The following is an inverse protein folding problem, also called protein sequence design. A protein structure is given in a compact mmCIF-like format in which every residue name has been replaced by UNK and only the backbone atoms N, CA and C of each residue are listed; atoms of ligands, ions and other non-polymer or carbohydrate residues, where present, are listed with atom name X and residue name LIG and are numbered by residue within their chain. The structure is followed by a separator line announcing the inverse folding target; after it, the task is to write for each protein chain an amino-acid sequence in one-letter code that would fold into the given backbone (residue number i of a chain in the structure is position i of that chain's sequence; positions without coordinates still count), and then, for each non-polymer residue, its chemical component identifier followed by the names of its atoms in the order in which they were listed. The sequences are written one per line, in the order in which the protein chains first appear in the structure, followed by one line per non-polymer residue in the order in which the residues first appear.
data_IF_840737603000
#
_entry.id   IF_840737603000
#
_cell.length_a   1.000
_cell.length_b   1.000
_cell.length_c   1.000
_cell.angle_alpha   90.00
_cell.angle_beta   90.00
_cell.angle_gamma   90.00
#
_symmetry.space_group_name_H-M   'P 1'
#
loop_
_entity.id
_entity.type
_entity.pdbx_description
1 polymer ?
#
# COMPACT_ATOMS: atom_id res chain seq x y z
N UNK A 1 -21.45 7.82 16.43
CA UNK A 1 -22.07 6.56 16.04
C UNK A 1 -21.48 6.34 18.09
N UNK A 2 -22.37 5.51 19.05
CA UNK A 2 -22.58 5.63 20.71
C UNK A 2 -22.19 4.10 20.65
N UNK A 3 -21.36 3.35 21.21
CA UNK A 3 -20.90 1.87 21.40
C UNK A 3 -20.71 1.70 23.07
N UNK A 4 -21.35 0.49 23.10
CA UNK A 4 -21.39 0.14 24.29
C UNK A 4 -20.76 -1.56 25.11
N UNK A 5 -20.44 -1.22 25.87
CA UNK A 5 -19.11 -2.87 26.14
C UNK A 5 -19.58 -3.01 27.68
N UNK A 6 -19.29 -4.69 27.85
CA UNK A 6 -19.51 -4.74 29.07
C UNK A 6 -18.36 -6.13 29.29
N UNK A 7 -18.22 -6.25 30.42
CA UNK A 7 -17.49 -7.68 31.14
C UNK A 7 -17.07 -7.98 32.01
N UNK A 8 -16.48 -9.14 32.39
CA UNK A 8 -16.15 -9.64 33.77
C UNK A 8 -14.90 -10.28 33.27
N UNK A 9 -13.58 -10.60 34.44
CA UNK A 9 -12.73 -11.01 34.25
C UNK A 9 -11.94 -11.19 36.20
N UNK A 10 -11.15 -12.47 36.08
CA UNK A 10 -10.75 -12.38 37.50
C UNK A 10 -9.93 -12.28 37.31
N UNK A 11 -8.86 -12.02 38.93
CA UNK A 11 -7.52 -11.73 38.85
C UNK A 11 -6.75 -12.42 40.33
N UNK A 12 -5.94 -13.30 40.72
CA UNK A 12 -5.47 -13.80 41.69
C UNK A 12 -4.94 -12.51 42.75
N UNK A 13 -5.52 -11.62 42.70
CA UNK A 13 -4.88 -10.09 43.79
C UNK A 13 -6.12 -9.82 44.71
N UNK A 14 -5.73 -9.35 45.70
CA UNK A 14 -6.61 -8.39 46.55
C UNK A 14 -7.19 -7.35 45.85
N UNK A 15 -8.47 -7.37 46.31
CA UNK A 15 -8.90 -5.86 45.94
C UNK A 15 -8.62 -4.52 46.14
N UNK A 16 -7.40 -4.70 47.37
CA UNK A 16 -6.89 -3.07 47.49
C UNK A 16 -5.43 -2.96 46.36
N UNK A 17 -5.32 -4.30 46.08
CA UNK A 17 -4.37 -4.53 44.97
C UNK A 17 -4.77 -3.75 43.69
N UNK A 18 -5.61 -4.46 42.95
CA UNK A 18 -6.31 -4.28 41.96
C UNK A 18 -6.78 -2.33 42.29
N UNK A 19 -7.57 -2.36 42.60
CA UNK A 19 -8.36 -1.31 43.22
C UNK A 19 -6.92 0.26 43.13
N UNK A 20 -5.80 0.32 43.70
CA UNK A 20 -4.56 0.92 43.64
C UNK A 20 -4.30 1.14 42.06
N UNK A 21 -4.39 0.07 41.08
CA UNK A 21 -3.78 -0.03 40.06
C UNK A 21 -4.80 1.09 38.97
N UNK A 22 -5.75 0.20 39.15
CA UNK A 22 -7.28 1.24 38.70
C UNK A 22 -7.32 2.46 38.60
N UNK A 23 -7.06 3.07 39.88
CA UNK A 23 -7.46 4.20 40.50
C UNK A 23 -6.29 5.28 40.40
N UNK A 24 -5.21 4.79 39.81
CA UNK A 24 -4.34 5.71 39.21
C UNK A 24 -3.98 5.46 38.38
N UNK A 25 -3.99 7.26 37.34
CA UNK A 25 -3.60 7.30 36.25
C UNK A 25 -2.53 7.08 35.67
N UNK A 26 -1.73 7.31 36.66
CA UNK A 26 0.05 6.84 36.33
C UNK A 26 0.54 5.16 36.16
N UNK A 27 -0.32 4.57 36.85
CA UNK A 27 -0.34 3.12 36.33
C UNK A 27 -1.21 2.75 35.36
N UNK A 28 -2.51 3.06 35.70
CA UNK A 28 -3.46 2.64 34.06
C UNK A 28 -3.17 3.34 32.98
N UNK A 29 -3.12 4.25 32.52
CA UNK A 29 -2.57 4.89 31.28
C UNK A 29 -1.85 4.41 30.70
N UNK A 30 -0.63 3.80 31.20
CA UNK A 30 0.22 3.11 30.73
C UNK A 30 0.12 1.76 30.40
N UNK A 31 -1.13 1.51 30.60
CA UNK A 31 -1.89 -0.14 30.15
C UNK A 31 -2.76 0.11 29.22
N UNK A 32 -3.27 0.86 28.57
CA UNK A 32 -3.79 1.04 27.40
C UNK A 32 -3.13 0.57 26.56
N UNK A 33 -4.18 0.15 25.30
CA UNK A 33 -3.38 -0.18 24.39
C UNK A 33 -3.12 0.62 23.45
N UNK A 34 -1.47 0.61 22.41
CA UNK A 34 -0.81 1.92 21.55
C UNK A 34 -0.42 2.83 22.26
N UNK A 35 -0.15 2.94 23.98
CA UNK A 35 0.32 3.83 24.80
C UNK A 35 1.59 3.95 24.36
N UNK A 36 1.99 5.20 23.66
CA UNK A 36 3.70 5.93 23.78
C UNK A 36 3.58 6.85 24.63
N UNK A 37 2.91 7.91 24.80
CA UNK A 37 3.58 8.86 26.24
C UNK A 37 2.25 9.58 26.82
N UNK A 38 2.70 9.93 27.89
CA UNK A 38 1.32 10.85 28.96
C UNK A 38 2.18 11.84 29.75
N UNK A 39 1.88 12.77 29.88
CA UNK A 39 1.74 13.97 30.68
C UNK A 39 0.57 14.12 31.85
N UNK A 40 0.96 14.10 33.20
CA UNK A 40 -0.10 14.18 33.94
C UNK A 40 -0.58 15.74 33.98
N UNK A 41 -1.91 16.20 33.75
CA UNK A 41 -2.12 17.51 34.28
C UNK A 41 -2.16 17.80 35.46
N UNK A 42 -2.58 16.94 36.69
CA UNK A 42 -2.86 16.84 37.83
C UNK A 42 -3.06 15.31 38.86
N UNK A 43 -3.35 15.04 39.66
CA UNK A 43 -3.54 13.72 40.21
C UNK A 43 -4.73 12.83 39.72
N UNK A 44 -5.67 13.29 38.90
CA UNK A 44 -6.80 12.46 38.90
C UNK A 44 -6.53 12.88 36.81
N UNK A 45 -6.19 13.20 36.15
CA UNK A 45 -6.16 13.79 34.77
C UNK A 45 -4.74 13.67 34.30
N UNK A 46 -4.92 13.26 32.92
CA UNK A 46 -3.71 13.12 32.14
C UNK A 46 -4.08 13.49 30.63
N UNK A 47 -2.97 13.45 30.01
CA UNK A 47 -2.92 13.89 28.96
C UNK A 47 -2.07 12.66 27.80
N UNK A 48 -2.89 11.30 27.12
CA UNK A 48 -2.52 10.60 27.27
C UNK A 48 -2.10 10.25 24.94
N UNK A 49 -0.71 10.18 24.70
CA UNK A 49 -1.12 9.80 23.27
C UNK A 49 -0.62 8.34 23.04
N UNK A 50 -1.86 7.87 22.27
CA UNK A 50 -1.53 6.28 21.88
C UNK A 50 -1.93 6.18 20.12
N UNK A 51 -0.93 5.41 19.82
CA UNK A 51 -1.18 4.81 18.47
C UNK A 51 -2.02 4.26 18.24
N UNK A 52 -2.94 4.21 17.55
CA UNK A 52 -4.46 3.86 16.80
C UNK A 52 -3.85 3.40 15.89
N UNK A 53 -4.51 2.43 15.12
CA UNK A 53 -4.08 1.90 14.28
C UNK A 53 -5.52 0.75 13.54
N UNK A 54 -6.91 1.24 12.75
CA UNK A 54 -8.24 1.31 12.26
C UNK A 54 -7.25 0.22 10.91
N UNK A 55 -7.67 -0.60 10.89
CA UNK A 55 -6.89 -1.45 9.31
C UNK A 55 -6.27 -0.35 8.96
N UNK A 56 -5.95 0.31 7.30
CA UNK A 56 -4.89 0.60 6.97
C UNK A 56 -4.68 1.93 7.37
N UNK A 57 -5.05 2.23 8.49
CA UNK A 57 -5.42 3.65 8.77
C UNK A 57 -4.51 3.59 10.22
N UNK A 58 -3.39 4.35 10.22
CA UNK A 58 -2.56 4.94 11.55
C UNK A 58 -2.63 6.01 11.82
N UNK A 59 -2.15 6.36 12.82
CA UNK A 59 -2.51 7.99 13.79
C UNK A 59 -2.05 8.07 15.21
N UNK A 60 -1.77 8.95 15.50
CA UNK A 60 -1.91 9.01 17.57
C UNK A 60 -2.80 10.10 17.71
N UNK A 61 -3.48 9.29 18.43
CA UNK A 61 -5.07 9.94 18.94
C UNK A 61 -3.99 10.31 20.26
N UNK A 62 -4.34 12.21 20.57
CA UNK A 62 -4.39 12.80 22.02
C UNK A 62 -5.83 12.43 22.92
N UNK A 63 -5.52 12.29 23.91
CA UNK A 63 -6.56 11.87 24.95
C UNK A 63 -6.57 12.31 26.51
N UNK A 64 -7.06 13.07 26.56
CA UNK A 64 -8.02 13.93 28.16
C UNK A 64 -8.14 12.71 28.80
N UNK A 65 -7.36 11.85 29.64
CA UNK A 65 -7.92 11.15 30.51
C UNK A 65 -8.21 11.61 32.19
N UNK A 66 -9.31 11.39 32.49
CA UNK A 66 -9.65 11.78 33.60
C UNK A 66 -10.19 10.70 34.89
N UNK A 67 -9.69 10.37 35.99
CA UNK A 67 -10.23 9.51 37.03
C UNK A 67 -11.49 10.26 37.48
N UNK A 68 -12.92 10.03 37.06
CA UNK A 68 -13.94 11.15 37.33
C UNK A 68 -14.51 10.38 38.51
N UNK A 69 -14.47 9.04 39.21
CA UNK A 69 -15.28 8.62 40.23
C UNK A 69 -14.47 7.69 40.63
N UNK A 70 -14.22 6.99 41.76
CA UNK A 70 -13.36 6.35 42.88
C UNK A 70 -13.83 6.23 44.25
N UNK A 71 -14.30 4.86 44.14
CA UNK A 71 -14.91 4.37 45.33
C UNK A 71 -13.99 3.19 46.36
N UNK A 72 -13.25 3.53 47.20
CA UNK A 72 -11.98 2.56 48.02
C UNK A 72 -12.58 1.19 48.25
N UNK A 73 -12.17 -0.06 48.02
CA UNK A 73 -11.51 -0.57 47.52
C UNK A 73 -12.67 -1.11 46.08
N UNK A 74 -13.82 -0.54 46.06
CA UNK A 74 -14.63 -0.96 45.22
C UNK A 74 -15.25 -0.82 43.67
N UNK A 75 -14.71 0.17 43.10
CA UNK A 75 -14.74 0.99 42.35
C UNK A 75 -13.82 2.92 41.81
N UNK A 76 -13.79 2.16 40.39
CA UNK A 76 -13.00 3.47 39.49
C UNK A 76 -13.76 3.41 38.33
N UNK A 77 -13.85 4.80 38.06
CA UNK A 77 -14.54 5.52 36.79
C UNK A 77 -13.95 6.11 36.37
N UNK A 78 -13.34 6.26 34.72
CA UNK A 78 -12.43 7.53 34.00
C UNK A 78 -13.62 7.40 32.76
N UNK A 79 -13.27 8.96 32.74
CA UNK A 79 -13.58 9.78 31.39
C UNK A 79 -12.74 10.25 30.36
N UNK A 80 -12.84 9.91 29.30
CA UNK A 80 -11.91 10.23 28.12
C UNK A 80 -12.02 10.99 27.33
N UNK A 81 -11.97 12.18 26.72
CA UNK A 81 -11.99 12.76 25.42
C UNK A 81 -10.75 12.74 24.89
N UNK A 82 -10.67 12.40 23.12
CA UNK A 82 -9.51 12.78 22.52
C UNK A 82 -10.06 13.30 21.16
N UNK A 83 -8.82 13.48 20.75
CA UNK A 83 -8.96 13.48 19.02
C UNK A 83 -8.20 13.05 18.19
N UNK A 84 -8.96 12.28 17.01
CA UNK A 84 -7.87 11.44 16.34
C UNK A 84 -8.53 11.65 14.97
N UNK A 85 -7.73 12.37 14.08
CA UNK A 85 -7.81 12.76 12.64
C UNK A 85 -8.55 14.28 12.73
N UNK A 86 -9.69 14.09 11.88
CA UNK A 86 -10.47 15.40 12.00
C UNK A 86 -11.81 14.59 12.75
N UNK A 87 -11.81 13.86 13.49
CA UNK A 87 -12.96 12.99 14.64
C UNK A 87 -12.61 13.83 15.88
N UNK A 88 -13.71 13.70 16.82
CA UNK A 88 -13.70 13.51 18.11
C UNK A 88 -14.29 12.41 18.88
N UNK A 89 -13.61 12.29 19.71
CA UNK A 89 -14.41 10.98 20.73
C UNK A 89 -14.49 11.12 21.66
N UNK A 90 -15.56 10.55 22.72
CA UNK A 90 -15.29 10.55 24.15
C UNK A 90 -15.76 9.29 24.50
N UNK A 91 -14.92 8.56 25.82
CA UNK A 91 -14.76 7.76 26.31
C UNK A 91 -15.10 7.85 27.47
N UNK A 92 -15.92 6.62 28.49
CA UNK A 92 -15.94 6.25 29.53
C UNK A 92 -16.06 5.00 30.19
N UNK A 93 -15.43 4.73 30.98
CA UNK A 93 -14.77 3.02 32.18
C UNK A 93 -15.13 3.41 33.14
N UNK A 94 -15.85 2.02 33.43
CA UNK A 94 -15.86 1.90 34.65
C UNK A 94 -15.68 0.34 35.40
N UNK A 95 -15.29 -0.05 36.19
CA UNK A 95 -14.39 -0.83 36.99
C UNK A 95 -15.27 -1.33 38.30
N UNK A 96 -15.72 -2.11 38.77
CA UNK A 96 -16.90 -2.84 39.85
C UNK A 96 -15.90 -3.99 40.51
N UNK A 97 -15.24 -4.15 41.57
CA UNK A 97 -14.63 -4.77 42.24
C UNK A 97 -15.18 -5.71 43.43
N UNK A 98 -15.33 -7.36 43.45
CA UNK A 98 -15.63 -8.02 44.01
C UNK A 98 -15.13 -9.09 44.82
N UNK A 99 -15.18 -9.75 45.84
CA UNK A 99 -13.98 -10.57 46.32
C UNK A 99 -14.94 -11.86 45.80
N UNK A 100 -13.89 -12.91 44.97
CA UNK A 100 -14.26 -14.31 44.38
C UNK A 100 -13.95 -15.27 45.86
N UNK A 101 -14.29 -16.07 45.56
CA UNK A 101 -14.25 -17.36 46.70
C UNK A 101 -13.15 -18.02 46.81
N UNK A 102 -12.43 -17.79 46.06
CA UNK A 102 -10.79 -18.49 45.76
C UNK A 102 -9.29 -17.74 46.51
N UNK A 103 -10.25 -16.59 47.02
CA UNK A 103 -9.33 -15.44 47.69
C UNK A 103 -8.61 -14.17 46.31
N UNK A 104 -9.13 -14.32 45.13
CA UNK A 104 -8.65 -12.90 44.28
C UNK A 104 -10.01 -12.19 44.19
N UNK A 105 -9.67 -11.21 43.05
CA UNK A 105 -10.62 -9.84 42.60
C UNK A 105 -10.88 -10.27 41.36
N UNK A 106 -12.76 -10.49 41.33
CA UNK A 106 -14.14 -10.10 39.88
C UNK A 106 -13.57 -8.66 40.22
N UNK A 107 -13.28 -8.54 38.61
CA UNK A 107 -13.58 -7.48 38.12
C UNK A 107 -14.92 -7.11 37.01
N UNK A 108 -15.37 -6.68 37.16
CA UNK A 108 -16.93 -6.34 36.22
C UNK A 108 -16.71 -4.68 35.79
N UNK A 109 -16.72 -5.03 34.65
CA UNK A 109 -15.96 -3.29 33.58
C UNK A 109 -17.71 -3.19 32.94
N UNK A 110 -17.54 -2.16 32.39
CA UNK A 110 -18.28 -1.13 31.85
C UNK A 110 -17.71 -0.03 30.34
N UNK A 111 -17.72 0.16 29.17
CA UNK A 111 -17.17 0.70 28.67
C UNK A 111 -18.24 1.11 27.59
N UNK A 112 -18.10 2.39 27.59
CA UNK A 112 -18.76 3.55 26.65
C UNK A 112 -18.11 4.75 25.77
N UNK A 113 -18.38 4.41 24.28
CA UNK A 113 -17.63 5.21 23.58
C UNK A 113 -18.69 6.03 22.66
N UNK A 114 -18.10 6.95 22.59
CA UNK A 114 -19.23 8.03 21.57
C UNK A 114 -18.37 8.60 20.52
N UNK A 115 -18.31 8.46 19.36
CA UNK A 115 -17.43 8.75 18.08
C UNK A 115 -18.49 9.64 17.03
N UNK A 116 -17.61 10.97 16.78
CA UNK A 116 -18.41 11.73 15.85
C UNK A 116 -16.83 12.17 14.70
N UNK A 117 -17.87 13.11 13.60
CA UNK A 117 -16.88 13.65 12.56
C UNK A 117 -16.47 12.68 11.07
N UNK A 118 -15.25 12.97 10.77
CA UNK A 118 -15.11 12.43 9.40
C UNK A 118 -14.23 10.72 9.83
N UNK A 119 -13.94 10.24 11.07
CA UNK A 119 -13.41 9.14 11.23
C UNK A 119 -15.08 7.92 11.18
N UNK A 120 -16.09 8.41 10.83
CA UNK A 120 -17.00 7.71 10.51
C UNK A 120 -17.27 6.81 9.60
N UNK A 121 -16.65 7.74 8.51
CA UNK A 121 -16.56 7.41 6.76
C UNK A 121 -15.31 6.66 6.57
N UNK A 122 -14.45 6.32 7.59
CA UNK A 122 -13.05 6.08 7.03
C UNK A 122 -13.30 4.15 7.52
N UNK A 123 -14.23 3.71 8.19
CA UNK A 123 -14.19 2.45 9.25
C UNK A 123 -14.99 1.68 8.23
N UNK A 124 -15.52 1.99 7.32
CA UNK A 124 -16.71 0.78 6.81
C UNK A 124 -17.43 0.09 7.21
N UNK A 125 -17.86 0.32 8.79
CA UNK A 125 -18.37 -0.69 9.58
C UNK A 125 -17.68 -0.95 10.53
N UNK A 126 -16.11 -1.14 10.44
CA UNK A 126 -14.87 -1.99 11.30
C UNK A 126 -15.06 -1.04 12.63
N UNK A 127 -15.31 -0.02 12.81
CA UNK A 127 -14.99 0.90 14.47
C UNK A 127 -15.49 0.15 15.74
N UNK A 128 -16.33 -0.96 15.66
CA UNK A 128 -16.39 -1.20 16.36
C UNK A 128 -15.73 -2.74 16.81
N UNK A 129 -15.52 -3.37 15.57
CA UNK A 129 -14.71 -4.43 15.77
C UNK A 129 -13.21 -4.14 15.95
N UNK A 130 -12.84 -2.86 15.40
CA UNK A 130 -11.97 -2.18 15.80
C UNK A 130 -11.47 -2.09 17.89
N UNK A 131 -12.60 -1.24 18.16
CA UNK A 131 -12.51 -0.87 19.94
C UNK A 131 -12.82 -2.33 20.78
N UNK A 132 -13.73 -3.97 20.19
CA UNK A 132 -14.08 -4.39 20.63
C UNK A 132 -12.30 -5.41 20.80
N UNK A 133 -11.19 -5.13 19.75
CA UNK A 133 -9.97 -5.49 19.69
C UNK A 133 -8.64 -5.15 20.60
N UNK A 134 -9.01 -3.44 21.43
CA UNK A 134 -8.67 -3.04 21.92
C UNK A 134 -8.98 -3.25 23.01
N UNK A 135 -10.22 -3.51 23.71
CA UNK A 135 -10.79 -3.93 24.92
C UNK A 135 -10.19 -5.45 24.91
N UNK A 136 -9.99 -5.84 24.00
CA UNK A 136 -9.78 -7.37 24.62
C UNK A 136 -7.72 -7.20 24.48
N UNK A 137 -7.05 -6.31 24.23
CA UNK A 137 -5.77 -6.09 24.34
C UNK A 137 -5.42 -5.58 25.54
N UNK A 138 -6.31 -4.21 26.35
CA UNK A 138 -6.37 -3.68 27.57
C UNK A 138 -6.57 -4.52 28.67
N UNK A 139 -7.45 -5.51 28.62
CA UNK A 139 -7.64 -6.58 29.31
C UNK A 139 -6.48 -7.55 29.77
N UNK A 140 -6.33 -8.09 29.10
CA UNK A 140 -4.98 -8.82 29.04
C UNK A 140 -3.65 -8.05 29.57
N UNK A 141 -3.50 -6.78 29.24
CA UNK A 141 -2.43 -6.14 29.93
C UNK A 141 -3.10 -5.63 31.44
N UNK A 142 -4.21 -5.46 31.86
CA UNK A 142 -4.44 -5.56 33.05
C UNK A 142 -4.23 -6.85 33.56
N UNK A 143 -4.59 -8.10 32.94
CA UNK A 143 -4.37 -9.76 33.61
C UNK A 143 -2.70 -9.35 33.65
N UNK A 144 -2.14 -9.68 32.54
CA UNK A 144 -0.56 -9.42 32.80
C UNK A 144 -0.21 -8.52 34.10
N UNK A 145 -0.02 -7.21 34.14
CA UNK A 145 -0.05 -6.20 34.97
C UNK A 145 -0.66 -6.51 36.56
N UNK A 146 -1.23 -7.27 36.94
CA UNK A 146 -2.13 -7.87 38.07
C UNK A 146 -1.50 -9.49 38.05
N UNK A 147 -0.93 -10.01 37.21
CA UNK A 147 -0.55 -11.07 37.39
C UNK A 147 0.72 -11.56 39.05
N UNK A 148 1.17 -12.76 39.27
CA UNK A 148 2.71 -12.79 39.82
C UNK A 148 3.56 -13.47 39.14
N UNK A 149 3.82 -13.48 37.85
CA UNK A 149 4.78 -13.68 36.80
C UNK A 149 4.86 -12.65 36.22
N UNK A 150 6.59 -12.50 36.15
CA UNK A 150 6.93 -11.47 35.18
C UNK A 150 6.86 -11.97 33.78
N UNK A 151 6.61 -10.57 32.81
CA UNK A 151 6.13 -10.85 31.18
C UNK A 151 7.81 -11.51 31.10
N UNK A 152 8.30 -12.06 29.81
CA UNK A 152 9.36 -12.40 28.93
C UNK A 152 9.60 -11.16 28.49
N UNK A 153 11.10 -10.46 28.66
CA UNK A 153 11.76 -9.89 28.36
C UNK A 153 11.85 -10.26 26.99
N UNK A 154 11.99 -9.17 25.78
CA UNK A 154 12.31 -9.91 24.26
C UNK A 154 13.61 -9.73 24.56
N UNK A 155 14.45 -10.87 22.92
CA UNK A 155 15.68 -11.17 22.89
C UNK A 155 16.32 -10.19 22.35
N UNK A 156 17.81 -10.32 23.00
CA UNK A 156 18.75 -9.82 22.26
C UNK A 156 19.10 -9.68 21.08
N UNK A 157 19.31 -8.97 20.25
CA UNK A 157 19.83 -8.99 18.68
C UNK A 157 21.12 -9.78 18.88
N UNK A 158 21.06 -10.39 17.77
CA UNK A 158 22.08 -11.32 17.07
C UNK A 158 23.25 -10.10 16.04
N UNK A 159 24.24 -10.36 16.15
CA UNK A 159 24.74 -9.23 15.10
C UNK A 159 24.76 -10.07 13.49
N UNK A 160 25.07 -9.06 12.79
CA UNK A 160 24.80 -8.64 11.07
C UNK A 160 25.11 -9.78 10.16
N UNK A 161 24.71 -10.44 9.60
CA UNK A 161 25.41 -11.84 8.75
C UNK A 161 26.12 -11.74 7.95
N UNK A 162 26.44 -10.51 7.40
CA UNK A 162 27.55 -9.76 6.53
C UNK A 162 28.76 -10.14 6.74
N UNK A 163 29.46 -10.62 8.23
CA UNK A 163 30.19 -11.19 8.86
C UNK A 163 30.79 -12.41 8.58
N UNK A 164 29.76 -13.41 8.14
CA UNK A 164 29.93 -15.18 7.99
C UNK A 164 30.07 -15.42 6.20
N UNK A 165 29.89 -14.29 5.54
CA UNK A 165 30.09 -14.99 3.98
C UNK A 165 31.82 -14.77 3.67
N UNK A 166 32.42 -13.80 4.33
CA UNK A 166 34.08 -14.39 3.66
C UNK A 166 34.95 -15.00 3.83
N UNK A 167 34.57 -16.29 4.36
CA UNK A 167 35.53 -17.50 4.81
C UNK A 167 35.11 -18.70 4.11
N UNK A 168 34.71 -18.97 2.71
CA UNK A 168 34.60 -19.94 2.13
C UNK A 168 34.76 -20.48 0.92
N UNK A 169 35.78 -19.04 0.11
CA UNK A 169 35.80 -19.68 -1.19
C UNK A 169 37.61 -19.92 -1.55
N UNK A 170 37.64 -21.00 -1.85
CA UNK A 170 39.15 -21.09 -2.44
C UNK A 170 38.98 -22.66 -3.05
N UNK A 171 39.41 -22.43 -4.21
CA UNK A 171 39.82 -23.95 -5.03
C UNK A 171 39.05 -23.90 -6.47
N UNK A 172 39.37 -23.38 -7.44
CA UNK A 172 40.35 -23.95 -8.30
C UNK A 172 39.21 -25.10 -8.37
N UNK A 173 39.56 -25.57 -9.97
CA UNK A 173 39.93 -24.86 -11.78
C UNK A 173 39.14 -25.40 -13.00
N UNK A 174 39.10 -24.66 -13.76
CA UNK A 174 39.19 -26.30 -15.31
C UNK A 174 38.48 -25.40 -15.94
N UNK A 175 38.72 -26.03 -17.49
CA UNK A 175 38.61 -24.96 -18.64
C UNK A 175 37.30 -25.44 -19.92
N UNK A 176 36.96 -24.40 -20.41
CA UNK A 176 36.01 -25.35 -21.79
C UNK A 176 35.65 -23.93 -22.29
N UNK A 177 36.48 -23.20 -23.36
CA UNK A 177 36.01 -22.05 -24.42
C UNK A 177 35.38 -23.17 -25.61
N UNK A 178 34.10 -22.11 -26.13
CA UNK A 178 34.25 -22.39 -27.55
C UNK A 178 34.08 -21.23 -28.49
N UNK A 179 34.47 -21.86 -29.87
CA UNK A 179 35.05 -21.07 -31.17
C UNK A 179 33.83 -19.78 -31.53
N UNK A 180 34.18 -18.71 -32.18
CA UNK A 180 34.00 -17.83 -33.31
C UNK A 180 33.00 -18.29 -34.14
N UNK A 181 32.45 -18.22 -34.72
CA UNK A 181 31.90 -18.71 -35.80
C UNK A 181 31.63 -17.48 -36.90
N UNK A 182 32.28 -17.62 -37.78
CA UNK A 182 32.48 -16.59 -38.93
C UNK A 182 31.54 -16.57 -40.08
N UNK A 183 30.41 -14.97 -39.77
CA UNK A 183 30.10 -15.03 -41.07
C UNK A 183 30.11 -14.94 -42.64
N UNK A 184 29.92 -15.75 -43.28
CA UNK A 184 29.73 -15.71 -44.69
C UNK A 184 28.35 -16.34 -45.58
N UNK A 185 28.21 -15.12 -46.25
CA UNK A 185 28.15 -14.94 -47.87
C UNK A 185 26.48 -14.77 -48.26
N UNK A 186 26.08 -13.93 -48.36
CA UNK A 186 24.50 -14.32 -49.31
C UNK A 186 24.59 -14.92 -50.43
N UNK A 187 23.48 -16.10 -50.74
CA UNK A 187 23.27 -16.74 -51.85
C UNK A 187 21.94 -16.89 -51.29
N UNK A 188 20.91 -16.41 -52.42
CA UNK A 188 19.69 -17.79 -52.89
C UNK A 188 18.91 -17.57 -51.26
N UNK A 189 17.58 -17.04 -51.63
CA UNK A 189 16.57 -17.30 -50.82
C UNK A 189 16.26 -18.74 -50.75
N UNK A 190 16.12 -19.04 -49.77
CA UNK A 190 15.60 -21.50 -49.62
C UNK A 190 14.30 -21.49 -50.18
N UNK A 191 14.15 -22.53 -50.83
CA UNK A 191 12.57 -23.02 -51.70
C UNK A 191 11.86 -22.77 -50.94
N UNK A 192 11.93 -23.23 -49.05
CA UNK A 192 10.83 -22.63 -48.32
C UNK A 192 10.42 -21.45 -48.01
N UNK A 193 11.30 -20.41 -48.47
CA UNK A 193 10.88 -19.07 -48.05
C UNK A 193 10.18 -18.80 -49.04
N UNK A 194 10.50 -19.11 -50.51
CA UNK A 194 9.45 -18.78 -51.75
C UNK A 194 8.27 -19.56 -51.51
N UNK A 195 8.15 -20.38 -50.62
CA UNK A 195 6.99 -21.77 -50.38
C UNK A 195 6.06 -20.67 -49.33
N UNK A 196 6.76 -20.16 -48.60
CA UNK A 196 6.14 -19.17 -47.29
C UNK A 196 5.66 -17.64 -48.37
N UNK A 197 6.40 -17.51 -49.30
CA UNK A 197 5.82 -15.68 -49.98
C UNK A 197 4.88 -16.43 -50.87
N UNK A 198 4.75 -17.33 -51.28
CA UNK A 198 3.72 -18.21 -52.08
C UNK A 198 2.65 -17.88 -51.11
N UNK A 199 2.31 -18.89 -50.34
CA UNK A 199 1.11 -19.06 -49.29
C UNK A 199 1.02 -17.55 -48.47
N UNK A 200 1.64 -16.63 -48.62
CA UNK A 200 1.10 -15.09 -48.32
C UNK A 200 0.48 -14.84 -49.37
N UNK A 201 0.88 -14.44 -50.88
CA UNK A 201 0.26 -14.29 -51.55
C UNK A 201 -1.32 -14.76 -51.79
N UNK A 202 -1.15 -16.26 -52.10
CA UNK A 202 -2.68 -16.87 -51.80
C UNK A 202 -3.46 -16.41 -50.88
N UNK A 203 -3.02 -16.14 -49.54
CA UNK A 203 -3.54 -15.08 -48.36
C UNK A 203 -4.13 -14.32 -48.61
N UNK A 204 -3.66 -13.16 -49.73
CA UNK A 204 -3.69 -11.86 -49.73
C UNK A 204 -4.68 -11.59 -51.09
N UNK A 205 -4.62 -12.97 -51.89
CA UNK A 205 -5.44 -13.03 -53.13
C UNK A 205 -6.94 -13.84 -52.79
N UNK A 206 -6.73 -14.26 -51.63
CA UNK A 206 -8.18 -14.95 -51.70
C UNK A 206 -9.76 -13.82 -50.99
N UNK A 207 -10.40 -13.94 -51.95
CA UNK A 207 -11.36 -13.07 -51.67
C UNK A 207 -12.04 -12.52 -50.21
N UNK A 208 -11.84 -11.97 -49.68
CA UNK A 208 -12.86 -11.48 -48.70
C UNK A 208 -14.29 -11.99 -48.37
N UNK A 209 -14.51 -12.91 -48.60
CA UNK A 209 -15.73 -13.36 -48.51
C UNK A 209 -15.75 -13.33 -47.13
N UNK A 210 -17.36 -13.37 -46.62
CA UNK A 210 -18.13 -12.82 -45.22
C UNK A 210 -17.69 -14.24 -44.71
N UNK A 211 -16.94 -14.01 -44.64
CA UNK A 211 -16.33 -15.37 -43.29
C UNK A 211 -16.06 -15.07 -42.04
N UNK A 212 -16.65 -15.09 -40.72
CA UNK A 212 -16.09 -15.45 -39.71
C UNK A 212 -15.39 -16.00 -39.08
N UNK A 213 -14.05 -16.11 -38.92
CA UNK A 213 -13.10 -17.48 -39.41
C UNK A 213 -13.58 -17.28 -37.69
N UNK A 214 -12.60 -18.65 -37.30
CA UNK A 214 -12.98 -19.12 -35.66
C UNK A 214 -11.54 -18.15 -35.17
N UNK A 215 -11.62 -17.57 -33.93
CA UNK A 215 -10.31 -16.93 -34.06
C UNK A 215 -9.11 -18.12 -32.98
N UNK A 216 -8.13 -18.29 -33.78
CA UNK A 216 -7.13 -19.18 -33.78
C UNK A 216 -6.98 -19.72 -32.11
N UNK A 217 -6.78 -18.60 -31.23
CA UNK A 217 -7.23 -18.48 -29.68
C UNK A 217 -8.11 -19.54 -29.00
N UNK A 218 -9.15 -19.34 -29.55
CA UNK A 218 -10.62 -19.75 -28.86
C UNK A 218 -10.00 -21.12 -28.67
N UNK A 219 -9.90 -21.83 -29.35
CA UNK A 219 -9.43 -23.60 -29.06
C UNK A 219 -9.24 -24.04 -27.45
N UNK A 220 -8.00 -23.06 -27.15
CA UNK A 220 -7.16 -23.20 -26.02
C UNK A 220 -7.97 -22.37 -24.92
N UNK A 221 -8.32 -20.93 -25.12
CA UNK A 221 -9.01 -20.25 -23.59
C UNK A 221 -10.46 -20.88 -23.45
N UNK A 222 -11.15 -21.55 -24.46
CA UNK A 222 -12.24 -22.00 -23.88
C UNK A 222 -12.21 -23.14 -23.49
N UNK A 223 -11.21 -23.85 -23.25
CA UNK A 223 -10.51 -25.22 -22.52
C UNK A 223 -9.99 -25.34 -21.43
N UNK A 224 -9.63 -23.70 -20.90
CA UNK A 224 -8.67 -23.75 -19.65
C UNK A 224 -7.39 -23.54 -19.88
N UNK A 225 -7.07 -23.79 -21.18
CA UNK A 225 -6.05 -23.96 -21.89
C UNK A 225 -4.88 -22.29 -21.80
N UNK A 226 -5.77 -21.71 -21.03
CA UNK A 226 -5.22 -20.25 -21.62
C UNK A 226 -3.65 -19.85 -20.93
N UNK A 227 -2.69 -19.18 -21.06
CA UNK A 227 -1.66 -19.23 -20.17
C UNK A 227 -1.73 -17.44 -19.70
N UNK A 228 -2.04 -16.83 -18.60
CA UNK A 228 -1.71 -15.70 -18.23
C UNK A 228 -0.79 -15.30 -17.11
N UNK A 229 -0.53 -13.89 -16.67
CA UNK A 229 0.90 -13.66 -16.09
C UNK A 229 0.80 -14.40 -14.52
N UNK A 230 -0.19 -14.75 -13.77
CA UNK A 230 -0.74 -15.65 -12.81
C UNK A 230 -0.22 -16.89 -12.69
N UNK A 231 -0.30 -17.30 -14.27
CA UNK A 231 -0.58 -19.16 -14.59
C UNK A 231 1.51 -19.36 -14.50
N UNK A 232 2.26 -18.22 -14.28
CA UNK A 232 3.53 -18.40 -14.39
C UNK A 232 4.28 -18.59 -13.19
N UNK A 233 4.79 -19.58 -12.64
CA UNK A 233 5.25 -19.89 -11.43
C UNK A 233 7.06 -20.61 -11.44
N UNK A 234 8.09 -19.61 -11.50
CA UNK A 234 9.35 -20.13 -11.72
C UNK A 234 10.12 -20.30 -10.59
N UNK A 235 10.56 -21.01 -10.44
CA UNK A 235 11.28 -21.51 -8.95
C UNK A 235 12.36 -20.50 -8.44
N UNK A 236 11.13 -20.50 -6.93
CA UNK A 236 11.98 -19.49 -6.36
C UNK A 236 10.95 -18.12 -5.96
N UNK A 237 10.04 -18.17 -6.99
CA UNK A 237 9.37 -17.20 -6.84
C UNK A 237 8.88 -16.31 -5.36
N UNK A 238 8.96 -15.36 -5.22
CA UNK A 238 8.75 -14.16 -4.12
C UNK A 238 7.21 -13.72 -4.74
N UNK A 239 6.73 -13.35 -3.60
CA UNK A 239 5.28 -12.32 -3.92
C UNK A 239 5.09 -10.83 -2.99
N UNK A 240 5.13 -9.99 -3.91
CA UNK A 240 4.81 -8.65 -3.86
C UNK A 240 3.67 -8.43 -3.09
N UNK A 241 3.59 -7.53 -1.60
CA UNK A 241 2.32 -6.60 -1.58
C UNK A 241 2.85 -5.60 -1.21
N UNK A 242 1.93 -4.60 -1.62
CA UNK A 242 1.66 -2.86 -1.54
C UNK A 242 1.34 -2.58 -0.03
N UNK A 243 1.95 -1.65 0.60
CA UNK A 243 1.75 -0.92 1.65
C UNK A 243 0.83 0.64 1.06
N UNK A 244 0.03 0.88 0.82
CA UNK A 244 -0.83 1.97 -0.04
C UNK A 244 -1.22 3.09 0.73
N UNK A 245 -1.12 4.27 0.62
CA UNK A 245 -1.70 5.48 1.42
C UNK A 245 -3.12 5.24 1.46
N UNK A 246 -3.45 5.54 2.78
CA UNK A 246 -4.84 6.45 3.24
C UNK A 246 -5.42 7.37 2.58
N UNK A 247 -4.99 7.96 2.38
CA UNK A 247 -4.66 9.62 1.83
C UNK A 247 -4.96 10.14 0.84
N UNK A 248 -5.58 11.09 0.40
CA UNK A 248 -5.57 11.57 -1.03
C UNK A 248 -4.41 12.76 -1.22
N UNK A 249 -3.57 13.15 -0.24
CA UNK A 249 -2.94 14.31 -0.55
C UNK A 249 -1.87 13.95 1.53
N UNK A 250 -0.71 13.57 1.45
CA UNK A 250 -0.22 14.06 2.81
C UNK A 250 1.44 13.43 2.66
N UNK A 251 2.17 13.96 3.44
CA UNK A 251 3.49 14.03 3.60
C UNK A 251 3.86 12.79 4.47
N UNK A 252 4.81 11.93 4.15
CA UNK A 252 5.15 10.75 4.38
C UNK A 252 6.62 11.49 5.55
N UNK A 253 5.97 11.08 6.90
CA UNK A 253 6.45 11.58 7.89
C UNK A 253 7.87 10.52 8.37
N UNK A 254 7.77 9.36 8.27
CA UNK A 254 8.02 8.46 8.97
C UNK A 254 7.38 6.83 8.61
N UNK A 255 8.38 6.05 8.43
CA UNK A 255 8.08 4.53 7.92
C UNK A 255 8.85 3.68 8.70
N UNK A 256 7.98 2.54 9.49
CA UNK A 256 8.77 1.38 10.24
C UNK A 256 8.51 0.32 9.73
N UNK A 257 9.35 -0.12 9.35
CA UNK A 257 9.50 -1.80 8.56
C UNK A 257 9.66 -3.20 9.17
N UNK A 258 10.43 -2.76 10.58
CA UNK A 258 10.99 -3.25 11.70
C UNK A 258 10.27 -4.48 12.03
N UNK A 259 8.76 -4.34 12.30
CA UNK A 259 7.98 -5.95 12.56
C UNK A 259 7.77 -6.32 11.21
N UNK A 260 7.72 -6.25 10.22
CA UNK A 260 7.22 -6.93 8.75
C UNK A 260 8.56 -7.59 8.54
N UNK A 261 9.92 -6.93 8.71
CA UNK A 261 11.08 -7.56 8.34
C UNK A 261 11.23 -8.93 9.50
N UNK A 262 10.78 -8.61 10.65
CA UNK A 262 10.87 -9.62 11.53
C UNK A 262 10.10 -10.67 11.83
N UNK A 263 9.15 -10.89 10.63
CA UNK A 263 7.92 -11.88 10.30
C UNK A 263 8.70 -13.02 9.28
N UNK A 264 8.70 -14.20 10.00
CA UNK A 264 9.24 -15.49 9.11
C UNK A 264 8.39 -15.49 8.02
N UNK A 265 9.61 -15.86 6.78
CA UNK A 265 9.26 -15.73 5.10
C UNK A 265 9.26 -14.75 4.62
N UNK A 266 9.24 -13.53 5.48
CA UNK A 266 9.84 -12.02 4.80
C UNK A 266 11.45 -12.06 4.17
N UNK A 267 11.52 -11.90 3.01
CA UNK A 267 12.89 -11.66 2.31
C UNK A 267 13.39 -10.18 2.75
N UNK A 268 12.64 -9.16 2.13
CA UNK A 268 12.73 -7.59 2.51
C UNK A 268 11.63 -6.92 1.89
N UNK A 269 11.61 -5.73 2.67
CA UNK A 269 11.13 -4.85 2.39
C UNK A 269 11.42 -3.45 1.28
N UNK A 270 11.11 -2.51 1.09
CA UNK A 270 11.38 -1.33 0.15
C UNK A 270 10.62 -0.25 0.26
N UNK A 271 11.72 0.97 0.90
CA UNK A 271 10.86 2.44 1.19
C UNK A 271 10.92 3.19 -0.25
N UNK A 272 10.18 4.27 -0.17
CA UNK A 272 10.56 5.50 -0.61
C UNK A 272 12.05 5.92 -1.26
N UNK A 273 12.42 6.05 0.01
CA UNK A 273 13.98 6.42 0.48
C UNK A 273 14.85 5.83 -0.25
N UNK A 274 14.96 3.92 -0.24
CA UNK A 274 15.44 3.03 -0.83
C UNK A 274 15.10 3.11 -2.48
N UNK A 275 14.21 3.54 -3.08
CA UNK A 275 13.50 3.54 -4.38
C UNK A 275 14.56 4.66 -5.01
N UNK A 276 14.38 6.30 -4.01
CA UNK A 276 15.36 7.23 -4.55
C UNK A 276 16.45 6.87 -5.11
N UNK A 277 17.49 6.09 -4.00
CA UNK A 277 19.06 5.52 -4.08
C UNK A 277 19.15 4.50 -5.29
N UNK A 278 18.44 3.55 -5.64
CA UNK A 278 18.44 2.12 -6.65
C UNK A 278 18.11 2.74 -7.54
N UNK A 279 16.83 3.98 -7.99
CA UNK A 279 16.50 3.81 -9.19
C UNK A 279 16.73 5.30 -9.52
N UNK A 280 16.36 5.82 -10.61
CA UNK A 280 16.41 7.09 -11.41
C UNK A 280 14.76 7.36 -11.37
N UNK A 281 14.12 8.84 -11.21
CA UNK A 281 12.64 8.74 -11.74
C UNK A 281 12.10 8.42 -12.86
N UNK A 282 11.38 8.15 -13.04
CA UNK A 282 10.32 8.14 -14.49
C UNK A 282 10.92 9.09 -15.22
N UNK A 283 10.78 8.97 -16.49
CA UNK A 283 10.29 10.08 -17.65
C UNK A 283 9.16 10.40 -18.06
N UNK A 284 9.09 11.13 -17.75
CA UNK A 284 7.92 12.42 -18.18
C UNK A 284 7.60 12.90 -19.56
N UNK A 285 6.30 12.44 -19.71
CA UNK A 285 6.25 12.38 -21.11
C UNK A 285 5.31 14.03 -21.51
N UNK A 286 6.19 14.94 -22.21
CA UNK A 286 5.35 15.98 -22.22
C UNK A 286 6.43 17.28 -22.40
N UNK A 287 5.87 18.42 -22.45
CA UNK A 287 7.00 19.89 -22.50
C UNK A 287 6.36 20.58 -21.08
N UNK A 288 7.73 21.59 -20.59
CA UNK A 288 6.98 22.43 -19.58
C UNK A 288 7.14 22.18 -18.03
N UNK A 289 6.20 22.31 -17.26
CA UNK A 289 5.62 21.73 -15.92
C UNK A 289 6.08 19.88 -16.08
N UNK A 290 5.26 19.12 -16.82
CA UNK A 290 5.59 17.71 -16.62
C UNK A 290 6.96 17.05 -16.82
N UNK A 291 8.15 18.17 -16.81
CA UNK A 291 9.10 17.77 -17.00
C UNK A 291 10.18 17.88 -15.89
N UNK A 292 9.01 18.55 -15.14
CA UNK A 292 10.13 19.20 -13.60
C UNK A 292 9.53 17.87 -12.26
N UNK A 293 8.17 17.10 -13.17
CA UNK A 293 7.63 16.30 -12.01
C UNK A 293 8.53 15.20 -11.92
N UNK A 294 9.05 15.45 -10.61
CA UNK A 294 9.43 13.24 -10.03
C UNK A 294 8.88 12.13 -9.55
N UNK A 295 8.63 11.46 -10.31
CA UNK A 295 7.59 10.09 -10.08
C UNK A 295 8.70 8.96 -9.83
N UNK A 296 8.52 8.26 -8.90
CA UNK A 296 9.17 7.12 -8.70
C UNK A 296 8.48 5.66 -8.24
N UNK A 297 8.69 4.65 -8.27
CA UNK A 297 7.91 3.06 -8.52
C UNK A 297 6.89 2.95 -7.02
N UNK A 298 7.49 4.10 -5.88
CA UNK A 298 7.14 4.06 -4.32
C UNK A 298 6.88 5.98 -3.88
N UNK A 299 6.22 6.16 -3.49
CA UNK A 299 5.64 7.90 -3.11
C UNK A 299 7.31 7.72 -1.51
N UNK A 300 7.94 9.04 -2.03
CA UNK A 300 9.13 9.24 -1.15
C UNK A 300 8.55 9.94 -0.35
N UNK A 301 8.36 11.72 -0.70
CA UNK A 301 7.93 12.67 0.28
C UNK A 301 6.63 12.67 0.57
N UNK A 302 5.87 12.85 -0.43
CA UNK A 302 4.39 12.44 -0.01
C UNK A 302 3.93 11.47 -0.99
N UNK A 303 2.73 11.22 -0.43
CA UNK A 303 1.69 10.35 -1.00
C UNK A 303 0.63 11.56 -1.78
N UNK A 304 0.56 11.34 -2.99
CA UNK A 304 -0.23 12.67 -3.54
C UNK A 304 -1.32 11.80 -3.99
N UNK A 305 -2.00 10.69 -3.84
CA UNK A 305 -3.26 9.61 -3.99
C UNK A 305 -3.91 8.82 -3.13
N UNK A 306 -4.85 8.65 -3.19
CA UNK A 306 -5.53 7.34 -2.35
C UNK A 306 -4.95 6.19 -2.80
N UNK A 307 -4.87 5.26 -2.32
CA UNK A 307 -3.80 3.98 -2.60
C UNK A 307 -2.16 3.91 -3.24
N UNK A 308 -1.50 5.64 -3.33
CA UNK A 308 0.06 5.62 -3.70
C UNK A 308 0.62 4.98 -2.81
N UNK A 309 1.34 3.70 -3.72
CA UNK A 309 2.45 2.85 -2.79
C UNK A 309 3.18 3.24 -2.10
N UNK A 310 3.42 2.97 -0.74
CA UNK A 310 4.63 3.37 0.24
C UNK A 310 5.79 2.96 0.74
N UNK A 311 5.19 1.50 0.45
CA UNK A 311 6.06 0.35 1.24
C UNK A 311 5.97 -0.94 -0.05
N UNK A 312 7.19 -1.45 -0.47
CA UNK A 312 6.65 -2.44 -0.89
C UNK A 312 7.20 -3.70 -0.22
N UNK A 313 6.54 -5.17 0.38
CA UNK A 313 6.85 -6.12 1.01
C UNK A 313 6.98 -7.37 0.37
N UNK A 314 8.28 -8.16 0.22
CA UNK A 314 8.67 -8.74 -0.47
C UNK A 314 8.79 -10.32 0.70
N UNK A 315 8.05 -11.20 0.03
CA UNK A 315 7.83 -13.01 0.94
C UNK A 315 7.71 -13.97 0.17
N UNK A 316 8.14 -14.90 0.61
CA UNK A 316 8.11 -16.53 0.00
C UNK A 316 6.37 -16.88 -0.06
N UNK A 317 5.68 -16.30 0.21
CA UNK A 317 4.20 -16.73 -0.64
C UNK A 317 3.41 -15.31 -0.04
N UNK A 318 2.26 -15.33 -0.95
CA UNK A 318 1.13 -14.00 -1.04
C UNK A 318 0.86 -13.44 0.36
N UNK A 319 -0.04 -14.72 1.20
CA UNK A 319 -0.47 -14.91 2.58
C UNK A 319 0.83 -13.96 3.52
N UNK A 320 2.24 -14.29 3.68
CA UNK A 320 2.83 -13.70 4.29
C UNK A 320 3.45 -12.68 3.84
N UNK A 321 3.56 -12.10 2.42
CA UNK A 321 3.26 -11.02 1.94
C UNK A 321 2.30 -9.92 2.44
N UNK A 322 1.46 -10.47 2.54
CA UNK A 322 -0.12 -9.23 2.99
C UNK A 322 -0.44 -9.29 4.62
N UNK A 323 -0.23 -10.34 5.56
CA UNK A 323 0.54 -10.31 6.86
C UNK A 323 1.68 -9.25 6.81
N UNK A 324 2.59 -9.16 6.83
CA UNK A 324 3.82 -8.57 7.22
C UNK A 324 3.22 -7.00 6.58
N UNK A 325 2.72 -6.87 5.19
CA UNK A 325 1.95 -5.50 5.02
C UNK A 325 1.53 -4.70 6.09
N UNK A 326 0.56 -5.72 6.72
CA UNK A 326 -0.15 -4.91 7.87
C UNK A 326 0.80 -5.20 8.96
N UNK A 327 2.40 -5.12 9.19
CA UNK A 327 3.09 -4.44 10.31
C UNK A 327 3.36 -3.55 10.29
N UNK A 328 3.77 -2.91 8.74
CA UNK A 328 4.13 -1.56 8.71
C UNK A 328 3.63 -0.54 9.13
N UNK A 329 4.04 0.57 9.70
CA UNK A 329 4.04 1.19 10.23
C UNK A 329 4.33 2.46 9.27
N UNK A 330 3.26 3.72 9.25
CA UNK A 330 3.74 4.73 8.35
C UNK A 330 3.27 6.23 8.89
N UNK A 331 3.93 6.45 9.48
CA UNK A 331 3.18 8.13 10.03
C UNK A 331 3.29 9.54 8.93
N UNK A 332 1.80 10.05 9.03
CA UNK A 332 1.61 11.08 8.12
C UNK A 332 1.06 12.22 8.42
N UNK A 333 1.26 13.56 8.00
CA UNK A 333 0.61 14.89 7.84
C UNK A 333 -0.30 14.95 6.76
N UNK A 334 -1.50 14.85 7.09
CA UNK A 334 -2.24 15.33 5.86
C UNK A 334 -2.08 16.69 5.30
N UNK A 335 -2.36 16.66 4.12
CA UNK A 335 -2.28 18.22 3.04
C UNK A 335 -3.78 18.68 3.01
N UNK A 336 -3.43 19.94 2.41
CA UNK A 336 -4.76 20.20 1.39
C UNK A 336 -4.80 19.21 0.31
N UNK A 337 -6.09 19.06 -0.09
CA UNK A 337 -6.56 17.82 -1.29
C UNK A 337 -6.72 19.13 -2.22
N UNK A 338 -7.22 18.38 -3.23
CA UNK A 338 -7.42 18.64 -5.18
C UNK A 338 -8.38 17.78 -5.25
N UNK A 339 -9.79 17.93 -5.95
CA UNK A 339 -10.30 16.71 -5.85
C UNK A 339 -11.26 17.16 -7.40
N UNK A 340 -11.08 18.33 -8.01
CA UNK A 340 -11.68 18.97 -9.23
C UNK A 340 -10.61 19.80 -10.04
N UNK A 341 -11.18 19.36 -11.30
CA UNK A 341 -9.69 20.32 -12.14
C UNK A 341 -9.71 21.96 -11.65
N UNK A 342 -10.90 22.38 -11.93
CA UNK A 342 -10.77 23.67 -12.03
C UNK A 342 -10.35 24.39 -10.71
N UNK A 343 -10.36 23.67 -9.39
CA UNK A 343 -9.66 24.06 -8.02
C UNK A 343 -8.13 23.50 -8.51
N UNK A 344 -7.81 22.77 -9.01
CA UNK A 344 -5.79 22.51 -9.39
C UNK A 344 -6.06 23.31 -10.26
N UNK A 345 -6.40 24.14 -11.39
CA UNK A 345 -6.26 25.23 -12.29
C UNK A 345 -6.04 26.21 -11.27
N UNK A 346 -6.82 26.59 -10.44
CA UNK A 346 -6.36 27.93 -10.02
C UNK A 346 -5.09 27.54 -9.01
N UNK A 347 -4.52 26.48 -8.86
CA UNK A 347 -3.57 26.23 -7.85
C UNK A 347 -3.94 25.82 -6.02
N UNK A 348 -5.00 25.81 -6.18
CA UNK A 348 -5.80 25.87 -4.44
C UNK A 348 -4.48 25.27 -3.36
N UNK A 349 -3.90 23.58 -4.05
CA UNK A 349 -2.88 22.91 -3.33
C UNK A 349 -2.10 22.06 -4.52
N UNK A 350 -0.53 22.83 -4.80
CA UNK A 350 0.16 22.03 -5.71
C UNK A 350 0.71 20.84 -5.86
N UNK A 351 0.47 19.91 -5.98
CA UNK A 351 0.76 18.51 -6.10
C UNK A 351 2.48 18.50 -6.15
N UNK A 352 2.43 19.01 -6.88
CA UNK A 352 4.12 19.02 -7.25
C UNK A 352 5.08 20.26 -7.29
N UNK A 353 5.17 20.54 -5.87
CA UNK A 353 5.95 21.84 -5.61
C UNK A 353 6.85 22.38 -6.25
N UNK A 354 8.15 21.04 -7.31
CA UNK A 354 8.47 21.87 -8.46
C UNK A 354 7.97 22.29 -9.83
N UNK A 355 6.94 21.72 -9.31
CA UNK A 355 6.32 22.22 -10.82
C UNK A 355 5.81 23.37 -10.71
N UNK A 356 5.23 24.08 -9.51
CA UNK A 356 4.78 25.44 -9.25
C UNK A 356 2.79 25.23 -9.60
N UNK A 357 2.58 24.32 -10.18
CA UNK A 357 1.10 24.59 -11.06
C UNK A 357 1.10 22.90 -10.95
N UNK A 358 -0.58 23.09 -10.90
CA UNK A 358 -0.95 21.65 -11.78
C UNK A 358 -1.48 21.81 -13.25
N UNK A 359 -0.81 22.87 -13.14
CA UNK A 359 -1.57 22.67 -15.21
C UNK A 359 -0.49 22.00 -15.86
N UNK A 360 -0.40 20.85 -16.17
CA UNK A 360 0.30 20.26 -16.71
C UNK A 360 0.15 20.17 -18.56
N UNK A 361 -0.24 20.51 -18.95
CA UNK A 361 -0.36 20.66 -20.38
C UNK A 361 -1.39 21.82 -20.69
N UNK A 362 -0.90 22.66 -21.68
CA UNK A 362 -2.32 23.86 -22.38
C UNK A 362 -1.35 23.88 -23.61
N UNK A 363 -2.64 23.97 -24.19
CA UNK A 363 -2.26 24.15 -25.96
C UNK A 363 -3.94 24.64 -26.58
N UNK A 364 -3.48 25.62 -27.37
CA UNK A 364 -4.78 26.32 -28.67
C UNK A 364 -4.24 25.66 -29.83
N UNK A 365 -5.47 24.78 -30.26
CA UNK A 365 -5.54 24.57 -31.40
C UNK A 365 -6.98 25.05 -31.83
N UNK A 366 -5.98 26.12 -33.12
CA UNK A 366 -7.06 26.92 -34.16
C UNK A 366 -6.85 26.17 -35.42
N UNK A 367 -7.80 25.70 -36.32
CA UNK A 367 -8.00 25.20 -37.51
C UNK A 367 -8.75 26.07 -38.26
N UNK A 368 -8.32 26.81 -39.45
CA UNK A 368 -9.10 27.81 -39.99
C UNK A 368 -9.75 29.66 -39.46
N UNK A 369 -10.31 29.59 -39.88
CA UNK A 369 -10.90 31.24 -39.69
C UNK A 369 -12.18 31.10 -38.57
N UNK A 370 -11.85 30.84 -37.03
CA UNK A 370 -12.55 30.19 -35.90
C UNK A 370 -14.15 31.40 -36.14
N UNK A 371 -13.61 32.84 -35.97
CA UNK A 371 -14.36 33.82 -35.94
C UNK A 371 -15.54 34.03 -37.01
N UNK A 372 -15.10 34.08 -38.23
CA UNK A 372 -15.81 34.03 -39.61
C UNK A 372 -16.67 33.06 -39.48
N UNK A 373 -16.12 31.96 -39.21
CA UNK A 373 -17.19 30.89 -39.35
C UNK A 373 -18.39 30.93 -38.19
N UNK A 374 -17.88 31.50 -37.25
CA UNK A 374 -19.25 31.79 -36.22
C UNK A 374 -20.25 33.11 -36.69
N UNK A 375 -19.46 33.63 -37.04
CA UNK A 375 -20.53 35.18 -37.33
C UNK A 375 -21.27 34.65 -38.98
N UNK A 376 -20.81 33.80 -39.76
CA UNK A 376 -21.51 33.19 -41.06
C UNK A 376 -22.60 31.98 -40.64
N UNK A 377 -22.51 31.95 -39.22
CA UNK A 377 -23.27 30.35 -39.05
C UNK A 377 -24.82 31.03 -39.05
N UNK A 378 -25.24 30.00 -39.28
CA UNK A 378 -26.82 30.17 -39.72
C UNK A 378 -27.93 29.63 -38.48
N UNK A 379 -26.78 28.80 -37.32
CA UNK A 379 -27.95 28.44 -36.16
C UNK A 379 -25.83 28.34 -35.70
N UNK A 380 -25.83 28.91 -34.40
CA UNK A 380 -24.76 28.37 -32.91
C UNK A 380 -25.72 27.89 -32.21
N UNK A 381 -25.45 26.44 -31.17
CA UNK A 381 -25.59 26.07 -29.86
C UNK A 381 -24.22 26.16 -29.19
N UNK A 382 -24.99 26.40 -28.16
CA UNK A 382 -23.28 26.61 -27.30
C UNK A 382 -24.01 25.62 -26.18
N UNK A 383 -23.07 25.29 -25.40
CA UNK A 383 -23.16 24.46 -24.43
C UNK A 383 -22.38 24.73 -22.98
N UNK A 384 -22.74 25.57 -22.27
CA UNK A 384 -21.68 26.02 -21.23
C UNK A 384 -20.86 25.27 -20.33
N UNK A 385 -20.78 23.92 -20.25
CA UNK A 385 -20.35 23.09 -20.13
C UNK A 385 -20.59 21.25 -19.88
N UNK A 386 -19.67 21.07 -20.60
CA UNK A 386 -19.86 19.32 -20.58
C UNK A 386 -19.10 18.90 -19.20
N UNK A 387 -19.64 17.73 -19.15
CA UNK A 387 -19.03 16.44 -17.87
C UNK A 387 -18.70 15.70 -18.11
N UNK A 388 -17.90 14.96 -18.30
CA UNK A 388 -17.62 13.75 -18.49
C UNK A 388 -17.62 12.75 -16.83
N UNK A 389 -17.88 11.63 -16.36
CA UNK A 389 -17.68 11.05 -15.33
C UNK A 389 -16.23 10.49 -15.41
N UNK A 390 -15.45 10.56 -13.95
CA UNK A 390 -13.91 9.71 -14.25
C UNK A 390 -14.69 7.79 -14.41
N UNK A 391 -13.96 7.22 -15.34
CA UNK A 391 -14.44 5.87 -15.58
C UNK A 391 -12.85 4.98 -15.55
N UNK A 392 -13.26 3.79 -15.02
CA UNK A 392 -11.88 2.87 -15.32
C UNK A 392 -12.42 1.89 -15.80
N UNK A 393 -11.14 1.15 -16.84
CA UNK A 393 -11.39 -0.12 -17.54
C UNK A 393 -11.44 -1.28 -16.42
N UNK A 394 -12.17 -2.37 -16.74
CA UNK A 394 -12.45 -3.09 -15.79
C UNK A 394 -11.98 -4.76 -16.19
N UNK A 395 -10.74 -4.92 -16.75
CA UNK A 395 -10.28 -6.11 -17.23
C UNK A 395 -10.31 -6.82 -15.90
N UNK A 396 -10.82 -8.12 -16.40
CA UNK A 396 -10.95 -9.25 -15.36
C UNK A 396 -10.39 -9.90 -14.80
N UNK A 397 -8.98 -9.99 -15.79
CA UNK A 397 -7.50 -9.72 -15.43
C UNK A 397 -6.80 -8.92 -14.91
N UNK A 398 -6.36 -8.65 -13.74
CA UNK A 398 -5.65 -7.79 -12.55
C UNK A 398 -4.38 -7.16 -13.29
N UNK A 399 -4.37 -6.02 -13.21
CA UNK A 399 -2.73 -6.05 -13.81
C UNK A 399 -1.71 -6.67 -12.78
N UNK A 400 -0.37 -7.31 -13.51
CA UNK A 400 0.25 -9.13 -12.74
C UNK A 400 1.78 -8.70 -14.20
N UNK A 401 2.32 -8.89 -13.21
CA UNK A 401 3.89 -9.31 -13.60
C UNK A 401 4.76 -10.09 -13.00
N UNK A 402 5.96 -10.65 -13.22
CA UNK A 402 6.85 -11.64 -12.73
C UNK A 402 8.09 -11.32 -13.30
N UNK A 403 8.75 -10.52 -12.95
CA UNK A 403 10.39 -10.44 -13.04
C UNK A 403 11.66 -11.91 -12.62
N UNK A 404 12.26 -12.03 -13.35
CA UNK A 404 13.54 -12.83 -13.13
C UNK A 404 14.64 -12.28 -13.92
N UNK A 405 15.63 -12.32 -12.99
CA UNK A 405 17.06 -12.03 -13.46
C UNK A 405 17.64 -13.08 -13.30
N UNK A 406 19.50 -13.10 -14.27
CA UNK A 406 19.83 -14.11 -14.29
C UNK A 406 21.45 -13.26 -13.64
N UNK A 407 22.14 -14.32 -13.56
CA UNK A 407 23.64 -14.11 -13.00
C UNK A 407 24.54 -12.41 -13.58
N UNK A 408 24.20 -12.60 -14.76
CA UNK A 408 24.61 -11.45 -15.43
C UNK A 408 23.86 -10.26 -15.76
N UNK A 409 22.83 -10.49 -14.98
CA UNK A 409 21.84 -9.19 -14.86
C UNK A 409 21.07 -9.11 -15.87
N UNK A 410 20.67 -9.78 -17.23
CA UNK A 410 19.08 -9.70 -17.58
C UNK A 410 18.41 -10.06 -17.52
N UNK A 411 17.08 -9.02 -17.47
CA UNK A 411 16.11 -8.86 -16.53
C UNK A 411 14.90 -9.54 -17.53
N UNK A 412 14.12 -10.91 -17.00
CA UNK A 412 13.00 -11.06 -18.17
C UNK A 412 11.91 -10.84 -17.54
N UNK A 413 11.07 -10.08 -17.98
CA UNK A 413 9.92 -9.22 -17.72
C UNK A 413 8.78 -9.98 -18.23
N UNK A 414 7.82 -10.94 -17.34
CA UNK A 414 6.18 -11.70 -17.81
C UNK A 414 5.46 -10.84 -17.65
N UNK A 415 5.03 -10.34 -18.37
CA UNK A 415 3.69 -9.09 -17.48
C UNK A 415 2.42 -9.39 -18.65
N UNK A 416 1.64 -8.78 -18.09
CA UNK A 416 0.23 -8.51 -19.20
C UNK A 416 0.05 -7.09 -19.81
N UNK A 417 1.37 -6.28 -19.86
CA UNK A 417 1.12 -4.98 -20.69
C UNK A 417 0.99 -5.39 -22.23
N UNK A 418 0.46 -4.63 -22.64
CA UNK A 418 -0.30 -4.44 -24.41
C UNK A 418 0.85 -3.90 -25.69
N UNK A 419 2.16 -3.33 -24.61
CA UNK A 419 2.69 -2.50 -25.60
C UNK A 419 4.65 -2.44 -25.06
N UNK A 420 5.42 -2.08 -25.66
CA UNK A 420 6.33 -2.20 -25.53
C UNK A 420 7.10 -0.94 -24.73
N UNK A 421 6.52 -0.33 -24.79
CA UNK A 421 6.27 1.21 -24.43
C UNK A 421 6.93 1.38 -22.66
N UNK A 422 6.74 0.59 -21.88
CA UNK A 422 6.91 -0.01 -20.59
C UNK A 422 8.66 0.27 -20.30
N UNK A 423 8.96 -0.44 -21.62
CA UNK A 423 10.74 -0.35 -21.69
C UNK A 423 11.71 0.74 -21.82
N UNK A 424 10.86 1.87 -22.17
CA UNK A 424 11.81 2.69 -22.30
C UNK A 424 11.11 3.46 -21.07
N UNK A 425 10.23 3.87 -20.20
CA UNK A 425 10.67 4.19 -18.71
C UNK A 425 11.10 3.04 -17.82
N UNK A 426 11.37 1.82 -17.59
CA UNK A 426 11.67 0.67 -17.10
C UNK A 426 13.46 0.80 -17.10
N UNK A 427 14.41 0.95 -18.16
CA UNK A 427 15.25 0.98 -18.40
C UNK A 427 16.25 1.88 -18.01
N UNK A 428 15.76 3.32 -18.09
CA UNK A 428 16.42 4.30 -17.57
C UNK A 428 16.23 4.64 -16.13
N UNK A 429 15.07 4.11 -15.52
CA UNK A 429 14.51 4.36 -13.96
C UNK A 429 16.03 3.28 -13.31
N UNK A 430 16.06 1.69 -13.97
CA UNK A 430 16.59 0.58 -12.87
C UNK A 430 17.87 1.03 -13.96
N UNK A 431 18.37 1.94 -14.08
CA UNK A 431 20.16 2.35 -14.50
C UNK A 431 20.32 0.80 -15.77
N UNK A 432 19.45 0.43 -16.51
CA UNK A 432 20.17 -0.76 -17.24
C UNK A 432 19.44 0.22 -18.29
N UNK A 433 20.56 -0.92 -19.98
CA UNK A 433 20.60 -0.58 -20.97
C UNK A 433 18.92 -1.63 -21.89
N UNK A 434 18.51 -1.02 -22.75
CA UNK A 434 16.60 -1.78 -23.11
C UNK A 434 17.06 -2.94 -23.71
N UNK A 435 18.33 -3.12 -24.20
CA UNK A 435 18.79 -4.72 -24.22
C UNK A 435 19.15 -5.91 -23.20
N UNK A 436 18.85 -5.33 -22.32
CA UNK A 436 18.94 -6.23 -20.66
C UNK A 436 17.91 -6.25 -20.30
N UNK A 437 16.74 -5.74 -20.98
CA UNK A 437 15.61 -5.96 -20.54
C UNK A 437 14.52 -6.82 -21.58
N UNK A 438 14.44 -8.16 -21.42
CA UNK A 438 12.92 -8.96 -22.11
C UNK A 438 11.91 -8.82 -21.74
N UNK A 439 10.88 -7.92 -22.36
CA UNK A 439 9.58 -7.94 -22.06
C UNK A 439 9.02 -9.06 -23.02
N UNK A 440 7.92 -10.36 -21.95
CA UNK A 440 7.39 -11.40 -22.61
C UNK A 440 5.91 -11.00 -22.29
N UNK A 441 5.07 -11.26 -23.03
CA UNK A 441 3.68 -11.07 -23.30
C UNK A 441 3.26 -13.00 -23.61
N UNK A 442 1.67 -13.24 -23.08
CA UNK A 442 0.89 -13.99 -23.48
C UNK A 442 -0.50 -14.24 -23.55
N UNK A 443 -1.00 -14.94 -22.89
CA UNK A 443 -2.51 -14.68 -23.11
C UNK A 443 -3.22 -12.77 -21.81
N UNK A 444 -3.64 -12.10 -22.37
CA UNK A 444 -4.17 -11.20 -21.61
C UNK A 444 -5.44 -10.63 -21.74
N UNK A 445 -6.32 -10.96 -19.88
CA UNK A 445 -7.16 -11.04 -19.50
C UNK A 445 -8.13 -9.17 -20.14
N UNK A 446 -7.77 -9.06 -21.06
CA UNK A 446 -8.47 -7.59 -21.17
C UNK A 446 -7.17 -6.30 -20.67
N UNK A 447 -7.22 -5.27 -21.38
CA UNK A 447 -6.52 -4.11 -20.99
C UNK A 447 -7.55 -2.64 -21.61
N UNK A 448 -7.89 -2.50 -22.59
CA UNK A 448 -9.22 -1.57 -23.13
C UNK A 448 -8.11 0.00 -22.37
N UNK A 449 -6.98 0.23 -22.54
CA UNK A 449 -5.78 0.90 -22.03
C UNK A 449 -5.26 1.57 -21.34
N UNK A 450 -5.75 0.29 -19.91
CA UNK A 450 -5.31 0.79 -18.63
C UNK A 450 -3.65 -0.23 -18.56
N UNK A 451 -3.29 -1.19 -19.67
CA UNK A 451 -2.37 -1.76 -19.38
C UNK A 451 -1.43 -1.38 -20.41
N UNK A 452 -1.52 -0.27 -20.99
CA UNK A 452 -0.38 0.14 -22.28
C UNK A 452 0.85 0.64 -21.58
N UNK A 453 1.24 1.12 -20.15
CA UNK A 453 2.11 1.64 -19.56
C UNK A 453 2.89 0.86 -18.11
#
# INVERSE_FOLDING_TARGET
MEMKFTGEFSVDRSKEDVFSLLSDPEQFAPLLPGFHSMEMKDARTAEIRARVGIGRIGGIASTELSLADSRPPRHARYSGRGKLMQGVYRLHTAFDLEDTAAGGTLISWRGEAEVTGKILSLAGGGIRSYAEKQITQLIASLEAALSTEPAPAPPARPGGWFSRILHGLSGADDTGAPARVETQGAAALSEQTQAARARVNALLDAPHADSRPARREDDRLVKGKGFFVDDYSPAGLLHMSLVRSPYAHARIAGIDVSRAEALPGVACTLTGDEVMKMSDPFIQIGAGSPQEITDYALATDKAIYQGDPVVAVVAESIAVAEDAAQLVDVEYEPLDVVLDAEDALADKAVLHDESGTNTIFSGVYEYGDVDQAFADAAHVIKIDKLNFHRFGSTAIEPNACVATWDQRGEIDLFSNTIMTVPLAFLAPALRVSMDQIRLRTYDIGGSFGNKIC
#
